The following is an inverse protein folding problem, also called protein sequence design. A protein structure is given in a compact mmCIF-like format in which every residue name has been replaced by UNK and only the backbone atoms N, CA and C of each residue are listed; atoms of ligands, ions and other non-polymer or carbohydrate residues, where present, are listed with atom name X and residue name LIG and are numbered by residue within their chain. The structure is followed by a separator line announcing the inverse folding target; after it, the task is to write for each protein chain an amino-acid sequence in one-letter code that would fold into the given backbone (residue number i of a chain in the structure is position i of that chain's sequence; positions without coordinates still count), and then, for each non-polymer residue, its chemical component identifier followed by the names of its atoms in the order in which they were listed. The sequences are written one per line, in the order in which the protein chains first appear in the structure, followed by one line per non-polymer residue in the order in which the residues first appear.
data_IF_397485684722
#
_entry.id   IF_397485684722
#
_cell.length_a   1.000
_cell.length_b   1.000
_cell.length_c   1.000
_cell.angle_alpha   90.00
_cell.angle_beta   90.00
_cell.angle_gamma   90.00
#
_symmetry.space_group_name_H-M   'P 1'
#
loop_
_entity.id
_entity.type
_entity.pdbx_description
1 polymer ?
#
# COMPACT_ATOMS: atom_id res chain seq x y z
N UNK A 1 -22.21 -24.83 -19.72
CA UNK A 1 -21.65 -22.92 -20.63
C UNK A 1 -20.86 -22.66 -20.67
N UNK A 2 -19.66 -22.67 -21.56
CA UNK A 2 -18.62 -21.91 -21.71
C UNK A 2 -19.18 -20.27 -21.97
N UNK A 3 -18.30 -19.91 -21.00
CA UNK A 3 -19.02 -17.81 -21.08
C UNK A 3 -17.38 -17.54 -21.54
N UNK A 4 -17.32 -17.84 -23.23
CA UNK A 4 -16.34 -17.26 -24.18
C UNK A 4 -15.98 -15.68 -24.24
N UNK A 5 -17.19 -14.97 -23.30
CA UNK A 5 -17.31 -13.52 -23.63
C UNK A 5 -16.62 -13.12 -22.62
N UNK A 6 -17.07 -13.50 -20.92
CA UNK A 6 -16.61 -13.57 -20.07
C UNK A 6 -14.75 -14.12 -19.73
N UNK A 7 -14.44 -15.35 -20.34
CA UNK A 7 -13.42 -15.77 -20.67
C UNK A 7 -12.00 -15.05 -20.85
N UNK A 8 -13.10 -14.39 -22.36
CA UNK A 8 -11.75 -13.66 -23.23
C UNK A 8 -11.70 -11.96 -22.21
N UNK A 9 -12.90 -11.62 -21.53
CA UNK A 9 -12.26 -9.95 -20.60
C UNK A 9 -11.53 -10.79 -19.38
N UNK A 10 -11.76 -11.55 -19.12
CA UNK A 10 -10.82 -11.67 -17.75
C UNK A 10 -9.57 -11.96 -18.28
N UNK A 11 -9.19 -12.61 -19.30
CA UNK A 11 -7.98 -12.76 -19.65
C UNK A 11 -7.44 -11.30 -20.17
N UNK A 12 -8.00 -10.36 -20.61
CA UNK A 12 -7.41 -8.82 -20.44
C UNK A 12 -7.28 -8.02 -19.53
N UNK A 13 -8.54 -8.31 -18.52
CA UNK A 13 -7.93 -8.06 -16.98
C UNK A 13 -6.80 -8.63 -16.30
N UNK A 14 -6.79 -9.52 -16.19
CA UNK A 14 -5.58 -10.36 -15.72
C UNK A 14 -3.70 -10.23 -16.13
N UNK A 15 -3.96 -9.57 -17.56
CA UNK A 15 -2.97 -9.36 -17.96
C UNK A 15 -2.21 -7.97 -17.29
N UNK A 16 -2.90 -7.10 -16.70
CA UNK A 16 -2.58 -5.86 -15.90
C UNK A 16 -2.72 -6.09 -14.20
N UNK A 17 -4.15 -6.49 -13.89
CA UNK A 17 -4.39 -6.48 -12.40
C UNK A 17 -3.98 -8.35 -12.03
N UNK A 18 -3.37 -9.26 -12.91
CA UNK A 18 -2.84 -10.50 -12.56
C UNK A 18 -1.58 -10.28 -11.69
N UNK A 19 -0.74 -9.55 -11.74
CA UNK A 19 0.68 -9.03 -11.43
C UNK A 19 0.38 -9.80 -9.50
N UNK A 20 1.41 -10.53 -9.10
CA UNK A 20 1.56 -10.55 -7.69
C UNK A 20 3.26 -10.65 -7.57
N UNK A 21 3.41 -10.20 -6.48
CA UNK A 21 5.00 -10.35 -5.92
C UNK A 21 5.27 -12.00 -5.79
N UNK A 22 6.59 -12.15 -5.79
CA UNK A 22 7.00 -13.48 -5.44
C UNK A 22 6.74 -14.11 -4.02
N UNK A 23 6.01 -15.03 -3.95
CA UNK A 23 5.85 -15.24 -2.38
C UNK A 23 7.54 -15.84 -1.89
N UNK A 24 7.18 -15.36 -0.66
CA UNK A 24 8.06 -15.81 0.50
C UNK A 24 9.64 -15.09 0.29
N UNK A 25 9.35 -13.63 -0.20
CA UNK A 25 10.33 -12.46 -0.40
C UNK A 25 9.92 -11.51 0.25
N UNK A 26 10.48 -10.11 1.21
CA UNK A 26 9.83 -9.12 1.61
C UNK A 26 9.41 -8.38 0.63
N UNK A 27 7.72 -7.95 0.84
CA UNK A 27 7.45 -6.56 -0.06
C UNK A 27 7.38 -5.06 0.93
N UNK A 28 8.30 -4.40 -0.16
CA UNK A 28 7.68 -2.94 0.50
C UNK A 28 6.88 -2.23 -0.24
N UNK A 29 6.02 -1.11 0.43
CA UNK A 29 5.67 -0.20 -0.53
C UNK A 29 5.81 1.00 0.39
N UNK A 30 5.96 1.98 -0.51
CA UNK A 30 5.54 3.35 -0.50
C UNK A 30 4.92 4.31 -0.66
N UNK A 31 3.96 4.92 0.03
CA UNK A 31 2.93 5.74 -0.28
C UNK A 31 3.81 7.25 -0.14
N UNK A 32 3.78 8.42 -0.81
CA UNK A 32 3.98 9.54 -0.93
C UNK A 32 3.12 10.62 -1.10
N UNK A 33 2.70 11.25 -0.54
CA UNK A 33 2.15 12.82 -0.54
C UNK A 33 2.09 13.55 -1.81
N UNK A 34 1.02 13.39 -2.63
CA UNK A 34 0.99 13.99 -4.00
C UNK A 34 1.03 15.40 -3.28
N UNK A 35 1.93 16.40 -4.15
CA UNK A 35 1.65 17.90 -3.96
C UNK A 35 2.13 18.91 -2.84
N UNK A 36 2.22 17.98 -1.70
CA UNK A 36 2.08 18.55 -0.39
C UNK A 36 3.23 19.86 0.10
N UNK A 37 4.27 19.84 -0.48
CA UNK A 37 4.82 21.04 -0.56
C UNK A 37 3.68 22.59 -0.62
N UNK A 38 2.49 22.24 -1.74
CA UNK A 38 1.60 23.01 -1.65
C UNK A 38 0.48 22.84 -0.60
N UNK A 39 0.27 21.56 0.41
CA UNK A 39 -0.60 21.42 0.78
C UNK A 39 -0.22 21.91 2.50
N UNK A 40 1.05 21.86 2.76
CA UNK A 40 2.08 22.09 3.47
C UNK A 40 2.00 23.90 3.73
N UNK A 41 1.94 24.77 2.75
CA UNK A 41 2.01 26.30 2.92
C UNK A 41 0.90 26.60 4.09
N UNK A 42 1.68 27.24 5.13
CA UNK A 42 1.50 27.69 5.78
C UNK A 42 1.85 27.16 7.50
N UNK A 43 1.94 25.79 7.24
CA UNK A 43 2.32 24.88 8.21
C UNK A 43 3.40 25.59 8.98
N UNK A 44 3.61 25.09 10.85
CA UNK A 44 5.10 25.69 11.35
C UNK A 44 6.36 24.56 10.86
N UNK A 45 7.18 25.55 10.19
CA UNK A 45 8.32 25.01 9.98
C UNK A 45 9.68 25.59 11.04
N UNK A 46 10.49 24.18 11.53
CA UNK A 46 10.87 23.35 9.74
C UNK A 46 10.11 22.15 10.44
N UNK A 47 8.98 22.05 11.46
CA UNK A 47 7.96 20.30 11.95
C UNK A 47 6.88 20.92 12.29
N UNK A 48 6.04 20.94 11.37
CA UNK A 48 4.59 21.17 12.32
C UNK A 48 4.23 19.62 12.96
N UNK A 49 3.76 20.07 14.56
CA UNK A 49 3.63 18.25 14.97
C UNK A 49 1.98 18.01 14.78
N UNK A 50 1.45 18.91 14.60
CA UNK A 50 0.01 18.11 14.11
C UNK A 50 -0.03 17.36 12.76
N UNK A 51 0.70 17.84 11.93
CA UNK A 51 1.39 16.61 10.49
C UNK A 51 1.74 15.19 10.66
N UNK A 52 2.96 15.78 11.87
CA UNK A 52 3.92 14.87 12.28
C UNK A 52 2.42 13.67 13.08
N UNK A 53 1.89 14.05 13.84
CA UNK A 53 0.99 13.27 14.52
C UNK A 53 -0.06 12.75 13.72
N UNK A 54 -0.50 13.24 12.87
CA UNK A 54 -1.38 12.57 11.60
C UNK A 54 -0.56 11.74 10.68
N UNK A 55 0.85 11.87 10.65
CA UNK A 55 1.11 10.94 9.69
C UNK A 55 1.81 9.56 10.26
N UNK A 56 1.93 9.88 11.46
CA UNK A 56 2.15 8.69 12.51
C UNK A 56 1.16 7.82 12.95
N UNK A 57 -0.09 8.61 13.20
CA UNK A 57 -1.22 7.86 13.09
C UNK A 57 -1.33 7.38 12.14
N UNK A 58 -1.59 7.98 10.76
CA UNK A 58 -2.03 7.26 9.78
C UNK A 58 -1.09 5.56 9.62
N UNK A 59 0.35 5.77 9.77
CA UNK A 59 0.90 4.82 9.94
C UNK A 59 0.75 3.62 10.63
N UNK A 60 0.06 4.25 11.93
CA UNK A 60 -0.30 3.09 13.23
C UNK A 60 -1.48 1.97 12.38
N UNK A 61 -2.74 2.80 11.92
CA UNK A 61 -3.43 2.40 11.51
C UNK A 61 -3.57 1.46 10.44
N UNK A 62 -2.58 2.21 9.31
CA UNK A 62 -2.06 1.23 8.27
C UNK A 62 -1.33 -0.18 8.28
N UNK A 63 -0.96 -0.15 9.76
CA UNK A 63 -0.36 -1.16 10.02
C UNK A 63 -1.50 -2.55 10.79
N UNK A 64 -1.91 -1.13 11.34
CA UNK A 64 -3.07 -2.78 11.90
C UNK A 64 -4.02 -3.36 10.84
N UNK A 65 -4.42 -2.10 10.12
CA UNK A 65 -5.10 -2.79 8.84
C UNK A 65 -4.92 -3.79 7.86
N UNK A 66 -4.00 -3.50 7.31
CA UNK A 66 -2.69 -4.46 6.92
C UNK A 66 -1.98 -5.42 7.16
N UNK A 67 -1.88 -5.62 8.37
CA UNK A 67 -0.88 -6.63 8.42
C UNK A 67 0.58 -6.37 8.31
N UNK A 68 0.81 -5.15 8.20
CA UNK A 68 2.35 -4.82 7.98
C UNK A 68 3.28 -5.22 8.99
N UNK A 69 4.45 -6.34 9.14
CA UNK A 69 5.40 -5.90 9.73
C UNK A 69 6.13 -4.75 10.74
N UNK A 70 6.48 -3.79 9.48
CA UNK A 70 6.75 -2.31 9.53
C UNK A 70 6.16 -1.49 9.41
N UNK A 71 5.95 -0.01 10.03
CA UNK A 71 5.74 0.72 9.30
C UNK A 71 6.46 2.63 9.84
N UNK A 72 7.09 2.57 8.97
CA UNK A 72 7.94 3.99 8.85
C UNK A 72 7.35 4.71 8.26
N UNK A 73 7.36 6.33 8.95
CA UNK A 73 6.73 7.64 8.51
C UNK A 73 7.68 8.27 8.61
N UNK A 74 8.20 9.71 7.27
CA UNK A 74 9.26 10.52 7.32
C UNK A 74 8.51 11.44 6.66
N UNK A 75 8.66 12.89 6.82
CA UNK A 75 7.71 14.05 6.02
C UNK A 75 6.27 13.86 5.74
N UNK A 76 5.75 13.51 4.17
CA UNK A 76 4.90 12.74 3.64
C UNK A 76 5.06 11.47 3.26
N UNK A 77 6.00 10.97 3.16
CA UNK A 77 6.16 9.50 3.01
C UNK A 77 6.15 8.34 4.23
N UNK A 78 5.46 7.34 3.76
CA UNK A 78 5.42 6.17 4.94
C UNK A 78 5.35 4.97 3.89
N UNK A 79 6.25 4.13 4.93
CA UNK A 79 7.14 3.05 3.98
C UNK A 79 6.48 1.84 5.09
N UNK A 80 6.17 0.98 4.05
CA UNK A 80 5.05 -0.89 4.91
C UNK A 80 5.78 -1.53 4.15
N UNK A 81 6.47 -2.66 5.22
CA UNK A 81 6.95 -3.82 5.06
C UNK A 81 6.44 -5.05 5.55
N UNK A 82 5.75 -6.28 4.54
CA UNK A 82 5.57 -7.40 4.74
C UNK A 82 6.15 -8.87 4.18
N UNK A 83 6.29 -9.31 5.47
CA UNK A 83 6.87 -11.17 4.88
C UNK A 83 6.00 -12.04 5.54
N UNK A 84 6.04 -13.48 4.49
CA UNK A 84 5.90 -14.47 4.90
C UNK A 84 6.84 -15.13 4.66
N UNK A 85 6.62 -15.91 6.23
CA UNK A 85 8.23 -17.32 6.35
C UNK A 85 7.48 -18.23 5.89
N UNK A 86 6.26 -18.72 5.25
CA UNK A 86 5.95 -20.14 5.22
C UNK A 86 5.03 -19.83 3.38
N UNK A 87 5.29 -20.86 2.74
CA UNK A 87 4.31 -20.61 1.50
C UNK A 87 2.58 -21.06 1.82
N UNK A 88 2.26 -21.40 3.29
CA UNK A 88 1.20 -21.57 3.16
C UNK A 88 0.35 -20.41 3.80
N UNK A 89 0.82 -19.43 3.74
CA UNK A 89 0.35 -17.71 4.36
C UNK A 89 0.50 -16.54 2.86
N UNK A 90 -0.25 -16.06 3.57
CA UNK A 90 -0.44 -14.81 2.44
C UNK A 90 0.13 -13.55 3.00
N UNK A 91 0.83 -12.62 2.41
CA UNK A 91 0.61 -11.43 2.83
C UNK A 91 -0.65 -10.47 2.31
N UNK A 92 -0.65 -9.15 2.24
CA UNK A 92 -1.80 -8.24 1.97
C UNK A 92 -2.28 -8.70 0.77
N UNK A 93 -3.69 -9.09 0.01
CA UNK A 93 -4.01 -9.68 -0.87
C UNK A 93 -3.40 -10.42 -1.57
N UNK A 94 -2.67 -11.19 -0.95
CA UNK A 94 -2.04 -12.41 -1.41
C UNK A 94 -0.85 -12.07 -2.60
N UNK A 95 -0.02 -11.03 -2.50
CA UNK A 95 0.87 -10.02 -3.00
C UNK A 95 0.50 -9.56 -4.23
N UNK A 96 -1.02 -9.40 -5.00
CA UNK A 96 -1.70 -8.53 -5.92
C UNK A 96 -1.21 -7.09 -5.83
N UNK A 97 -0.65 -6.53 -6.95
CA UNK A 97 0.28 -5.53 -6.62
C UNK A 97 -0.86 -4.09 -7.08
N UNK A 98 -1.62 -4.14 -7.54
CA UNK A 98 -2.87 -3.30 -8.07
C UNK A 98 -3.44 -3.57 -7.04
N UNK A 99 -4.15 -4.24 -6.10
CA UNK A 99 -4.97 -4.17 -4.85
C UNK A 99 -4.24 -3.09 -4.23
N UNK A 100 -3.19 -3.69 -3.55
CA UNK A 100 -2.40 -3.28 -2.69
C UNK A 100 -2.33 -1.99 -2.79
N UNK A 101 -1.72 -1.21 -4.09
CA UNK A 101 -1.34 0.04 -4.01
C UNK A 101 -2.63 0.94 -4.51
N UNK A 102 -3.88 0.49 -4.44
CA UNK A 102 -5.09 0.95 -5.26
C UNK A 102 -5.57 1.63 -3.45
N UNK A 103 -5.71 0.07 -2.80
CA UNK A 103 -6.42 0.21 -1.52
C UNK A 103 -5.26 0.84 -0.30
N UNK A 104 -3.79 0.47 -0.15
CA UNK A 104 -3.18 1.52 0.42
C UNK A 104 -3.31 2.65 0.29
N UNK A 105 -3.29 3.17 -0.68
CA UNK A 105 -3.69 4.69 -1.18
C UNK A 105 -5.23 5.51 -0.89
N UNK A 106 -5.95 4.27 -0.47
CA UNK A 106 -7.05 4.91 -0.18
C UNK A 106 -7.61 4.87 1.09
N UNK A 107 -6.42 3.95 2.36
CA UNK A 107 -6.39 3.71 3.75
C UNK A 107 -6.03 4.90 4.24
N UNK A 108 -4.49 5.33 3.52
CA UNK A 108 -3.79 6.83 4.06
C UNK A 108 -4.71 7.33 3.99
#
# INVERSE_FOLDING_TARGET
MSDNFGDRMKMYEKAESGRRFMPLLPVYARLDGRSFSRFTKGFNRPYDKRMSEAMIDTTKYLVEETNALIGYSQSDEISLVWYSDSIDSQIFFDGKIQKMVSVLAALA
#
